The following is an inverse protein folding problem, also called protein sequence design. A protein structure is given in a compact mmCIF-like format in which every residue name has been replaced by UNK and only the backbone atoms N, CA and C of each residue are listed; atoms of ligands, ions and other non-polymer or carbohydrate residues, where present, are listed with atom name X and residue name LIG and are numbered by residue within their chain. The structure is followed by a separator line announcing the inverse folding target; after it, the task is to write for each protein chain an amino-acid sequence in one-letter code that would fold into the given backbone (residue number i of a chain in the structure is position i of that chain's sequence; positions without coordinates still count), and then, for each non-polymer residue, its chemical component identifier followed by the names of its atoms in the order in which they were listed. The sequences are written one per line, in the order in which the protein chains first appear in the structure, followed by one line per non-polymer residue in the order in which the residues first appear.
data_IF_090834906971
#
_entry.id   IF_090834906971
#
_cell.length_a   1.000
_cell.length_b   1.000
_cell.length_c   1.000
_cell.angle_alpha   90.00
_cell.angle_beta   90.00
_cell.angle_gamma   90.00
#
_symmetry.space_group_name_H-M   'P 1'
#
loop_
_entity.id
_entity.type
_entity.pdbx_description
1 polymer ?
#
# COMPACT_ATOMS: atom_id res chain seq x y z
N UNK A 1 4.33 -31.66 7.03
CA UNK A 1 4.01 -30.16 6.65
C UNK A 1 4.63 -29.32 7.12
N UNK A 2 4.64 -28.06 6.84
CA UNK A 2 5.37 -26.93 6.73
C UNK A 2 4.84 -26.30 8.15
N UNK A 3 4.95 -26.04 9.46
CA UNK A 3 4.25 -25.38 9.92
C UNK A 3 4.24 -23.34 9.41
N UNK A 4 2.58 -22.89 9.58
CA UNK A 4 2.99 -21.84 8.45
C UNK A 4 3.47 -20.82 9.94
N UNK A 5 4.62 -20.68 9.56
CA UNK A 5 4.88 -19.84 10.53
C UNK A 5 4.24 -18.19 10.75
N UNK A 6 3.60 -18.09 12.01
CA UNK A 6 2.65 -17.25 12.28
C UNK A 6 3.95 -15.56 12.27
N UNK A 7 3.85 -15.34 10.71
CA UNK A 7 4.11 -14.56 10.87
C UNK A 7 3.77 -12.59 11.42
N UNK A 8 4.45 -11.67 12.52
CA UNK A 8 4.12 -11.05 13.21
C UNK A 8 3.73 -9.54 11.77
N UNK A 9 2.63 -9.33 11.71
CA UNK A 9 2.37 -8.11 10.81
C UNK A 9 3.09 -6.65 11.39
N UNK A 10 3.68 -6.80 12.58
CA UNK A 10 4.73 -5.60 13.62
C UNK A 10 6.11 -5.07 12.78
N UNK A 11 6.43 -6.74 12.38
CA UNK A 11 7.89 -6.59 11.93
C UNK A 11 8.07 -7.21 10.84
N UNK A 12 7.04 -7.21 9.73
CA UNK A 12 7.48 -7.03 8.64
C UNK A 12 7.64 -5.59 7.60
N UNK A 13 8.41 -5.24 7.01
CA UNK A 13 8.76 -3.91 6.07
C UNK A 13 7.66 -4.14 4.68
N UNK A 14 6.87 -2.96 5.01
CA UNK A 14 5.92 -2.46 3.75
C UNK A 14 6.73 -2.04 2.43
N UNK A 15 6.77 -2.75 1.09
CA UNK A 15 7.52 -2.26 0.09
C UNK A 15 6.16 -1.77 -0.67
N UNK A 16 6.39 -0.99 -1.85
CA UNK A 16 5.60 -0.09 -2.68
C UNK A 16 6.19 -0.94 -3.83
N UNK A 17 4.67 -1.88 -4.33
CA UNK A 17 4.76 -2.47 -5.62
C UNK A 17 5.32 -1.71 -7.12
N UNK A 18 5.88 -2.76 -7.93
CA UNK A 18 6.61 -1.81 -9.25
C UNK A 18 5.92 -1.73 -10.30
N UNK A 19 4.58 -2.06 -10.04
CA UNK A 19 3.45 -1.81 -11.19
C UNK A 19 2.69 -0.67 -10.62
N UNK A 20 3.10 0.06 -9.29
CA UNK A 20 2.18 0.96 -8.98
C UNK A 20 2.76 1.85 -9.27
N UNK A 21 2.35 3.08 -9.94
CA UNK A 21 2.65 5.11 -9.99
C UNK A 21 2.18 5.72 -8.71
N UNK A 22 2.73 6.68 -8.53
CA UNK A 22 2.75 7.28 -7.40
C UNK A 22 2.56 8.16 -7.68
N UNK A 23 1.69 9.57 -7.78
CA UNK A 23 2.03 10.84 -8.28
C UNK A 23 0.97 12.15 -6.83
N UNK A 24 1.25 13.02 -6.49
CA UNK A 24 1.63 13.82 -5.78
C UNK A 24 0.16 14.81 -6.68
N UNK A 25 -0.93 15.04 -6.12
CA UNK A 25 -2.03 15.73 -6.90
C UNK A 25 -2.58 16.58 -5.29
N UNK A 26 -1.72 18.20 -5.16
CA UNK A 26 -2.00 19.24 -4.26
C UNK A 26 -1.69 18.07 -2.81
N UNK A 27 -2.62 17.81 -1.83
CA UNK A 27 -2.36 17.39 -0.40
C UNK A 27 -2.27 16.17 -0.93
N UNK A 28 -2.95 15.04 -1.62
CA UNK A 28 -3.35 14.09 -1.98
C UNK A 28 -2.20 13.13 -2.92
N UNK A 29 -2.28 11.73 -2.60
CA UNK A 29 -1.17 10.76 -3.86
C UNK A 29 -2.24 9.69 -4.43
N UNK A 30 -1.85 10.36 -5.81
CA UNK A 30 -2.91 9.48 -6.28
C UNK A 30 -1.90 8.20 -6.79
N UNK A 31 -2.80 7.30 -6.73
CA UNK A 31 -1.96 5.86 -7.39
C UNK A 31 -2.46 5.23 -8.34
N UNK A 32 -1.79 5.23 -9.59
CA UNK A 32 -1.76 4.61 -10.90
C UNK A 32 -1.34 3.44 -11.43
N UNK A 33 -1.95 2.10 -12.04
CA UNK A 33 -1.77 0.82 -11.92
C UNK A 33 -2.31 0.56 -12.99
N UNK A 34 -1.99 -0.59 -13.74
CA UNK A 34 -2.48 -0.75 -14.98
C UNK A 34 -4.08 -2.24 -14.59
N UNK A 35 -4.68 -1.50 -15.83
CA UNK A 35 -6.15 -2.17 -15.54
C UNK A 35 -6.68 -3.68 -15.30
N UNK A 36 -5.41 -4.00 -16.44
CA UNK A 36 -5.38 -5.76 -16.14
C UNK A 36 -3.78 -6.07 -16.02
N UNK A 37 -3.43 -7.29 -15.59
CA UNK A 37 -2.68 -7.70 -14.65
C UNK A 37 -1.44 -8.00 -16.15
N UNK A 38 -1.84 -8.28 -16.95
CA UNK A 38 -1.64 -9.18 -18.63
C UNK A 38 -1.13 -8.18 -19.49
N UNK A 39 -0.15 -7.98 -19.93
CA UNK A 39 -0.36 -6.33 -21.52
C UNK A 39 -1.08 -7.43 -22.30
N UNK A 40 -1.38 -8.51 -22.76
CA UNK A 40 -2.16 -8.79 -23.88
C UNK A 40 -3.62 -8.83 -23.22
N UNK A 41 -3.96 -8.74 -21.92
CA UNK A 41 -5.65 -8.51 -21.68
C UNK A 41 -5.63 -7.19 -21.83
N UNK A 42 -4.63 -6.05 -21.71
CA UNK A 42 -4.82 -4.47 -22.13
C UNK A 42 -4.92 -4.60 -23.54
N UNK A 43 -4.26 -5.18 -24.50
CA UNK A 43 -4.41 -4.92 -25.99
C UNK A 43 -5.52 -5.09 -26.50
N UNK A 44 -5.97 -6.38 -25.63
CA UNK A 44 -7.19 -6.98 -25.75
C UNK A 44 -8.61 -6.79 -25.89
N UNK A 45 -8.72 -6.38 -24.34
CA UNK A 45 -9.94 -6.10 -24.08
C UNK A 45 -10.29 -4.78 -23.56
N UNK A 46 -9.07 -4.01 -23.28
CA UNK A 46 -9.42 -2.48 -23.20
C UNK A 46 -10.32 -1.90 -24.44
N UNK A 47 -11.73 -1.71 -24.14
CA UNK A 47 -11.74 -0.74 -25.51
C UNK A 47 -11.38 0.44 -26.16
N UNK A 48 -11.61 1.33 -27.28
CA UNK A 48 -10.77 2.30 -28.02
C UNK A 48 -11.06 3.22 -27.23
N UNK A 49 -10.41 4.40 -26.65
CA UNK A 49 -10.75 5.66 -25.56
C UNK A 49 -10.73 5.10 -24.35
N UNK A 50 -10.76 4.58 -24.04
CA UNK A 50 -10.77 4.16 -22.63
C UNK A 50 -9.14 4.07 -21.89
N UNK A 51 -9.11 4.87 -20.66
CA UNK A 51 -8.00 4.21 -20.03
C UNK A 51 -7.04 2.96 -20.02
N UNK A 52 -6.04 3.06 -20.04
CA UNK A 52 -5.44 1.22 -19.44
C UNK A 52 -5.01 1.62 -18.00
N UNK A 53 -5.02 2.69 -17.55
CA UNK A 53 -4.42 2.51 -15.95
C UNK A 53 -5.82 2.95 -15.25
N UNK A 54 -5.73 2.66 -14.15
CA UNK A 54 -6.52 2.86 -12.91
C UNK A 54 -5.98 3.93 -12.10
N UNK A 55 -6.88 4.48 -11.39
CA UNK A 55 -6.53 5.96 -10.53
C UNK A 55 -6.92 5.75 -9.33
N UNK A 56 -6.59 5.69 -8.01
CA UNK A 56 -6.77 5.67 -7.12
C UNK A 56 -6.08 6.72 -6.03
N UNK A 57 -6.83 7.88 -5.67
CA UNK A 57 -6.75 8.80 -4.97
C UNK A 57 -7.20 8.51 -3.53
N UNK A 58 -6.05 8.95 -2.74
CA UNK A 58 -5.71 8.26 -1.48
C UNK A 58 -6.33 9.39 -0.64
N UNK A 59 -7.34 9.06 0.15
CA UNK A 59 -7.27 10.23 1.40
C UNK A 59 -6.08 10.90 2.05
N UNK A 60 -6.32 11.82 3.31
CA UNK A 60 -5.56 12.23 3.81
C UNK A 60 -4.48 11.28 4.59
N UNK A 61 -5.12 10.46 5.36
CA UNK A 61 -4.57 9.41 6.32
C UNK A 61 -3.88 8.26 5.67
N UNK A 62 -4.76 8.22 4.24
CA UNK A 62 -4.27 6.87 3.36
C UNK A 62 -2.85 7.54 2.67
N UNK A 63 -2.87 8.74 2.82
CA UNK A 63 -1.73 9.55 1.84
C UNK A 63 -0.87 9.36 2.94
N UNK A 64 -0.74 9.59 4.45
CA UNK A 64 0.33 9.80 5.41
C UNK A 64 0.88 8.31 5.58
N UNK A 65 -0.01 7.61 5.55
CA UNK A 65 0.43 6.34 5.05
C UNK A 65 1.50 5.97 4.13
N UNK A 66 1.02 6.12 2.93
CA UNK A 66 1.65 5.77 1.80
C UNK A 66 3.16 6.31 2.02
N UNK A 67 3.42 7.81 2.13
CA UNK A 67 4.79 8.17 2.37
C UNK A 67 5.76 7.48 3.20
N UNK A 68 4.97 7.25 4.33
CA UNK A 68 5.95 6.49 5.18
C UNK A 68 6.48 4.89 4.98
N UNK A 69 5.34 4.51 3.69
CA UNK A 69 6.05 3.00 2.88
C UNK A 69 7.16 3.37 2.01
N UNK A 70 8.81 3.33 2.38
CA UNK A 70 10.17 3.68 2.02
C UNK A 70 10.86 2.11 1.81
N UNK A 71 9.70 1.24 2.03
CA UNK A 71 10.63 0.00 1.95
C UNK A 71 11.87 -0.49 2.94
N UNK A 72 11.72 0.15 4.06
CA UNK A 72 12.80 0.27 5.03
C UNK A 72 12.11 0.01 6.67
N UNK A 73 11.40 0.79 6.71
CA UNK A 73 10.35 0.70 8.08
C UNK A 73 9.56 -0.91 8.43
N UNK A 74 9.58 -0.74 9.45
CA UNK A 74 8.59 -1.83 9.84
C UNK A 74 6.99 -0.96 10.15
N UNK A 75 6.06 -2.14 9.81
CA UNK A 75 4.75 -1.63 10.11
C UNK A 75 4.71 -1.06 11.85
N UNK A 76 5.58 -1.35 12.78
CA UNK A 76 5.29 -0.54 14.17
C UNK A 76 5.92 0.66 14.27
N UNK A 77 7.22 0.87 13.47
CA UNK A 77 7.93 2.30 12.93
C UNK A 77 6.84 2.98 12.12
N UNK A 78 6.15 2.70 11.47
CA UNK A 78 5.12 3.33 10.73
C UNK A 78 4.18 3.64 11.47
N UNK A 79 3.27 3.13 12.49
CA UNK A 79 2.20 2.82 13.29
C UNK A 79 2.52 4.25 14.35
N UNK A 80 4.43 4.40 14.83
CA UNK A 80 4.49 5.30 15.82
C UNK A 80 4.59 6.74 15.47
N UNK A 81 5.31 6.64 13.94
CA UNK A 81 5.20 7.80 13.45
C UNK A 81 4.13 8.54 12.81
N UNK A 82 2.92 8.07 12.89
CA UNK A 82 1.74 8.41 12.54
C UNK A 82 0.88 8.95 13.76
N UNK A 83 1.33 8.55 15.07
CA UNK A 83 0.93 8.78 16.10
C UNK A 83 0.58 10.11 16.67
N UNK A 84 1.53 11.07 16.32
CA UNK A 84 0.86 12.59 16.21
C UNK A 84 -0.34 13.04 14.94
N UNK A 85 -0.13 12.66 13.90
CA UNK A 85 -1.15 12.58 12.81
C UNK A 85 -2.24 12.25 12.99
N UNK A 86 -2.27 11.09 13.45
CA UNK A 86 -3.93 10.81 13.86
C UNK A 86 -4.42 11.33 15.24
N UNK A 87 -3.50 12.34 15.65
CA UNK A 87 -4.20 13.01 17.32
C UNK A 87 -4.19 11.85 18.39
N UNK A 88 -3.66 10.61 18.32
CA UNK A 88 -3.88 9.36 19.11
C UNK A 88 -5.38 9.10 19.46
N UNK A 89 -6.33 8.90 18.00
CA UNK A 89 -7.03 8.47 18.29
C UNK A 89 -7.24 7.55 18.64
N UNK A 90 -8.55 6.39 19.77
CA UNK A 90 -8.17 4.98 19.88
C UNK A 90 -8.46 4.31 19.11
N UNK A 91 -7.71 3.12 18.55
CA UNK A 91 -7.86 2.32 17.54
C UNK A 91 -7.36 2.68 16.26
N UNK A 92 -6.48 4.11 16.33
CA UNK A 92 -5.38 4.00 15.18
C UNK A 92 -4.64 3.20 14.75
N UNK A 93 -4.09 2.60 15.36
CA UNK A 93 -2.97 1.39 15.27
C UNK A 93 -3.45 -0.06 14.47
N UNK A 94 -4.92 0.18 14.71
CA UNK A 94 -5.69 -1.17 14.31
C UNK A 94 -6.43 -0.61 12.82
N UNK A 95 -6.76 0.40 12.91
CA UNK A 95 -6.48 0.92 11.53
C UNK A 95 -5.91 1.25 10.73
N UNK A 96 -4.17 1.10 10.78
CA UNK A 96 -3.11 1.26 9.86
C UNK A 96 -2.82 0.06 9.61
N UNK A 97 -3.24 -0.44 10.49
CA UNK A 97 -2.30 -2.10 10.41
C UNK A 97 -3.73 -2.82 9.25
N UNK A 98 -4.85 -2.74 9.46
CA UNK A 98 -5.85 -3.23 8.59
C UNK A 98 -5.74 -2.47 7.43
N UNK A 99 -5.67 -0.77 6.79
CA UNK A 99 -4.93 -0.54 5.76
C UNK A 99 -4.24 -0.92 4.70
N UNK A 100 -2.54 -1.13 5.69
CA UNK A 100 -1.40 -1.92 5.10
C UNK A 100 -2.18 -3.16 4.93
N UNK A 101 -2.75 -3.94 5.17
CA UNK A 101 -3.46 -5.12 4.88
C UNK A 101 -4.31 -5.16 4.01
N UNK A 102 -5.18 -4.00 3.95
CA UNK A 102 -5.27 -4.04 2.74
C UNK A 102 -4.57 -3.74 1.14
N UNK A 103 -4.03 -2.82 1.40
CA UNK A 103 -2.84 -2.65 0.28
C UNK A 103 -2.13 -3.39 0.05
N UNK A 104 -1.96 -4.34 0.61
CA UNK A 104 -1.26 -5.76 0.54
C UNK A 104 -1.89 -7.06 -0.45
N UNK A 105 -3.59 -6.67 0.06
CA UNK A 105 -4.39 -7.83 -0.39
C UNK A 105 -4.61 -7.21 -1.60
N UNK A 106 -4.68 -5.66 -1.92
CA UNK A 106 -5.10 -5.04 -3.39
C UNK A 106 -3.63 -5.08 -4.13
N UNK A 107 -2.45 -5.53 -3.75
CA UNK A 107 -1.09 -5.76 -4.21
C UNK A 107 -0.61 -4.44 -4.58
N UNK A 108 -0.84 -3.13 -3.81
CA UNK A 108 -0.14 -2.05 -4.03
C UNK A 108 0.87 -1.70 -3.39
N UNK A 109 0.80 -3.37 -2.34
CA UNK A 109 2.40 -3.30 -1.23
C UNK A 109 2.26 -4.64 -1.29
N UNK A 110 4.06 -4.81 -1.13
CA UNK A 110 4.19 -6.38 -0.83
C UNK A 110 5.18 -6.16 0.93
N UNK A 111 4.70 -7.10 1.86
CA UNK A 111 5.06 -7.33 2.85
C UNK A 111 6.16 -8.32 3.02
N UNK A 112 7.38 -7.75 3.45
CA UNK A 112 8.79 -8.44 3.43
C UNK A 112 9.28 -8.78 4.92
N UNK A 113 9.87 -9.77 5.41
CA UNK A 113 10.20 -10.36 6.82
C UNK A 113 11.95 -9.86 6.31
N UNK A 114 11.80 -8.87 7.40
CA UNK A 114 13.13 -8.67 7.73
C UNK A 114 14.03 -9.64 7.93
N UNK A 115 15.42 -9.85 7.08
CA UNK A 115 16.78 -11.39 7.16
C UNK A 115 17.76 -10.87 8.58
N UNK A 116 17.40 -10.88 9.47
CA UNK A 116 17.99 -10.62 10.81
C UNK A 116 19.71 -12.04 10.47
#
# INVERSE_FOLDING_TARGET
MAAKEKINLLEVIPCRSEHITAEREGETIVLSFPRFKYPWMQRFLVPKGMSKELHVKLEEHGTAVWELIDGKRNVREIIEKLADHFQYEEGYESRVSAYLSQMQKDGFIKLVIPVV
#
